data_IF_510444880340
#
_entry.id   IF_510444880340
#
_cell.length_a   1.000
_cell.length_b   1.000
_cell.length_c   1.000
_cell.angle_alpha   90.00
_cell.angle_beta   90.00
_cell.angle_gamma   90.00
#
_symmetry.space_group_name_H-M   'P 1'
#
loop_
_entity.id
_entity.type
_entity.pdbx_description
1 polymer ?
#
# COMPACT_ATOMS: atom_id res chain seq x y z
N UNK A 1 14.42 7.98 15.15
CA UNK A 1 14.38 6.99 13.85
C UNK A 1 14.72 5.61 14.02
N UNK A 2 16.19 5.97 14.44
CA UNK A 2 16.96 4.03 14.86
C UNK A 2 15.75 3.73 16.02
N UNK A 3 15.07 4.38 17.29
CA UNK A 3 14.59 3.69 18.28
C UNK A 3 13.33 3.26 17.52
N UNK A 4 12.40 4.19 16.70
CA UNK A 4 11.55 3.38 15.36
C UNK A 4 11.69 2.32 15.16
N UNK A 5 12.85 2.16 14.19
CA UNK A 5 12.97 0.93 13.64
C UNK A 5 13.25 -0.02 14.87
N UNK A 6 13.83 -0.21 15.82
CA UNK A 6 14.17 -1.36 16.72
C UNK A 6 12.90 -1.45 16.80
N UNK A 7 12.04 -0.97 17.53
CA UNK A 7 10.95 -1.16 18.24
C UNK A 7 9.90 -1.87 17.63
N UNK A 8 9.62 -1.06 16.69
CA UNK A 8 8.86 -1.96 14.92
C UNK A 8 9.61 -3.07 14.75
N UNK A 9 10.90 -3.54 15.00
CA UNK A 9 11.10 -4.97 14.60
C UNK A 9 10.39 -5.57 15.43
N UNK A 10 11.65 -5.49 17.09
CA UNK A 10 10.58 -6.38 18.00
C UNK A 10 9.52 -6.33 18.06
N UNK A 11 8.19 -5.70 17.40
CA UNK A 11 6.56 -5.32 17.61
C UNK A 11 7.02 -6.50 16.59
N UNK A 12 6.88 -6.61 15.41
CA UNK A 12 6.59 -6.88 14.33
C UNK A 12 6.65 -8.87 14.38
N UNK A 13 8.28 -9.22 14.95
CA UNK A 13 8.80 -10.17 15.36
C UNK A 13 7.98 -11.00 16.48
N UNK A 14 7.33 -10.14 17.51
CA UNK A 14 6.24 -10.86 18.78
C UNK A 14 5.35 -11.04 18.13
N UNK A 15 4.35 -10.25 17.01
CA UNK A 15 3.43 -10.27 16.38
C UNK A 15 2.92 -10.92 14.98
N UNK A 16 4.21 -12.18 15.21
CA UNK A 16 4.37 -12.35 13.20
C UNK A 16 2.50 -13.12 12.91
N UNK A 17 1.77 -13.36 14.42
CA UNK A 17 0.08 -13.80 14.23
C UNK A 17 -0.34 -12.66 12.69
N UNK A 18 -0.21 -11.83 12.43
CA UNK A 18 -0.23 -10.54 11.84
C UNK A 18 -0.42 -10.71 10.18
N UNK A 19 0.63 -11.68 10.06
CA UNK A 19 0.75 -12.72 8.69
C UNK A 19 -0.29 -13.20 8.32
N UNK A 20 -1.17 -13.99 9.15
CA UNK A 20 -2.03 -14.60 9.10
C UNK A 20 -3.72 -13.99 8.41
N UNK A 21 -4.10 -13.19 8.72
CA UNK A 21 -4.86 -12.20 8.06
C UNK A 21 -4.83 -11.88 6.09
N UNK A 22 -3.52 -11.70 6.43
CA UNK A 22 -2.83 -11.25 4.85
C UNK A 22 -2.75 -12.75 4.00
N UNK A 23 -2.31 -13.75 4.63
CA UNK A 23 -1.99 -14.68 3.44
C UNK A 23 -3.50 -15.02 3.25
N UNK A 24 -4.65 -15.57 4.22
CA UNK A 24 -5.69 -15.66 4.05
C UNK A 24 -6.49 -14.66 2.99
N UNK A 25 -6.36 -13.36 3.07
CA UNK A 25 -6.74 -12.56 1.80
C UNK A 25 -6.33 -12.78 0.57
N UNK A 26 -5.36 -13.34 0.65
CA UNK A 26 -4.63 -13.47 -0.61
C UNK A 26 -4.87 -14.97 -1.58
N UNK A 27 -5.14 -15.61 -0.80
CA UNK A 27 -5.77 -17.00 -0.81
C UNK A 27 -7.06 -16.78 -1.32
N UNK A 28 -8.27 -15.84 -0.79
CA UNK A 28 -9.32 -15.31 -1.22
C UNK A 28 -9.20 -15.07 -3.07
N UNK A 29 -8.27 -13.45 -2.42
CA UNK A 29 -8.34 -13.25 -3.68
C UNK A 29 -7.57 -14.11 -5.13
N UNK A 30 -7.31 -14.85 -4.61
CA UNK A 30 -6.37 -15.53 -6.11
C UNK A 30 -7.44 -16.28 -6.14
N UNK A 31 -8.53 -17.26 -5.56
CA UNK A 31 -9.57 -17.90 -6.12
C UNK A 31 -10.76 -16.75 -6.99
N UNK A 32 -10.85 -15.60 -6.66
CA UNK A 32 -11.60 -15.07 -7.44
C UNK A 32 -10.90 -14.32 -8.47
N UNK A 33 -9.67 -13.83 -8.43
CA UNK A 33 -9.32 -13.34 -10.31
C UNK A 33 -9.99 -14.24 -11.02
N UNK A 34 -9.24 -15.14 -11.24
CA UNK A 34 -9.88 -16.39 -12.49
C UNK A 34 -11.53 -16.33 -12.68
N UNK A 35 -12.07 -16.02 -12.15
CA UNK A 35 -13.57 -15.87 -12.90
C UNK A 35 -13.80 -14.66 -13.25
N UNK A 36 -12.87 -13.24 -13.60
CA UNK A 36 -12.73 -12.69 -14.51
C UNK A 36 -12.57 -12.40 -15.80
N UNK A 37 -11.29 -13.54 -16.09
CA UNK A 37 -11.35 -13.71 -17.32
C UNK A 37 -11.47 -14.80 -18.16
N UNK A 38 -12.46 -15.44 -17.71
CA UNK A 38 -12.95 -16.85 -18.78
C UNK A 38 -14.35 -16.71 -19.52
N UNK A 39 -15.14 -15.57 -18.89
CA UNK A 39 -16.14 -15.55 -19.37
C UNK A 39 -16.58 -14.31 -20.47
N UNK A 40 -17.08 -14.75 -21.43
CA UNK A 40 -18.00 -13.09 -21.96
C UNK A 40 -19.17 -12.34 -20.70
N UNK A 41 -18.27 -11.81 -20.01
CA UNK A 41 -19.09 -11.64 -18.58
C UNK A 41 -19.79 -10.16 -19.29
N UNK A 42 -21.13 -10.69 -19.31
CA UNK A 42 -22.37 -9.70 -19.05
C UNK A 42 -21.75 -8.22 -18.18
N UNK A 43 -21.62 -6.99 -18.65
CA UNK A 43 -21.82 -5.63 -17.87
C UNK A 43 -21.90 -6.19 -16.35
N UNK A 44 -22.84 -6.37 -16.51
CA UNK A 44 -23.59 -6.45 -14.20
C UNK A 44 -23.00 -7.62 -13.45
N UNK A 45 -22.54 -8.63 -14.67
CA UNK A 45 -21.73 -9.71 -13.74
C UNK A 45 -20.11 -9.13 -13.24
N UNK A 46 -19.58 -8.63 -13.88
CA UNK A 46 -18.50 -7.53 -13.72
C UNK A 46 -18.38 -6.54 -12.84
N UNK A 47 -19.70 -5.74 -12.70
CA UNK A 47 -19.81 -4.76 -11.73
C UNK A 47 -20.30 -5.52 -10.25
N UNK A 48 -20.72 -7.01 -10.00
CA UNK A 48 -20.78 -7.85 -8.78
C UNK A 48 -19.53 -7.69 -8.50
N UNK A 49 -18.94 -8.64 -9.39
CA UNK A 49 -17.34 -9.20 -9.31
C UNK A 49 -16.31 -7.94 -8.46
N UNK A 50 -16.45 -6.75 -9.42
CA UNK A 50 -15.96 -5.77 -9.17
C UNK A 50 -16.04 -4.86 -7.40
N UNK A 51 -17.54 -5.38 -7.08
CA UNK A 51 -17.92 -4.67 -5.98
C UNK A 51 -17.33 -5.58 -4.85
N UNK A 52 -17.36 -6.81 -5.21
CA UNK A 52 -17.03 -7.97 -4.35
C UNK A 52 -15.27 -7.54 -3.75
N UNK A 53 -14.44 -7.50 -4.90
CA UNK A 53 -13.23 -7.14 -4.53
C UNK A 53 -12.77 -5.62 -3.67
N UNK A 54 -13.28 -5.00 -4.29
CA UNK A 54 -13.11 -4.04 -3.42
C UNK A 54 -14.27 -4.25 -1.97
N UNK A 55 -15.13 -4.45 -1.44
CA UNK A 55 -15.49 -4.51 -0.11
C UNK A 55 -14.67 -5.91 0.47
N UNK A 56 -14.50 -6.71 -0.11
CA UNK A 56 -12.87 -7.49 0.30
C UNK A 56 -11.58 -6.90 0.80
N UNK A 57 -11.15 -5.97 0.00
CA UNK A 57 -10.10 -5.14 0.24
C UNK A 57 -10.67 -4.27 1.38
N UNK A 58 -11.55 -3.51 1.53
CA UNK A 58 -12.37 -2.59 2.59
C UNK A 58 -11.85 -3.45 3.76
N UNK A 59 -12.81 -4.84 4.08
CA UNK A 59 -13.07 -5.62 5.15
C UNK A 59 -11.66 -5.60 5.60
N UNK A 60 -10.61 -6.54 4.78
CA UNK A 60 -9.17 -6.56 5.16
C UNK A 60 -8.19 -5.40 6.07
N UNK A 61 -8.34 -4.38 5.25
CA UNK A 61 -7.57 -3.19 5.44
C UNK A 61 -8.25 -2.73 6.88
N UNK A 62 -9.54 -2.75 6.92
CA UNK A 62 -10.65 -2.62 7.98
C UNK A 62 -9.87 -2.62 9.52
N UNK A 63 -9.75 -4.66 9.29
CA UNK A 63 -9.68 -5.07 10.32
C UNK A 63 -7.96 -5.68 10.56
N UNK A 64 -7.40 -5.26 9.89
CA UNK A 64 -5.88 -5.65 9.64
C UNK A 64 -5.43 -4.52 10.03
N UNK A 65 -5.21 -3.18 9.83
CA UNK A 65 -4.89 -2.01 10.29
C UNK A 65 -4.95 -1.93 11.65
N UNK A 66 -6.81 -1.85 12.32
CA UNK A 66 -7.29 -1.85 13.39
C UNK A 66 -6.32 -3.26 14.49
N UNK A 67 -5.42 -4.16 14.26
CA UNK A 67 -5.12 -4.06 14.68
C UNK A 67 -3.07 -4.31 15.04
N UNK A 68 -2.78 -3.60 13.81
CA UNK A 68 -1.73 -3.11 13.93
C UNK A 68 -1.81 -1.26 15.15
N UNK A 69 -2.66 -0.83 14.60
CA UNK A 69 -3.09 0.11 15.30
C UNK A 69 -3.12 -0.34 17.18
N UNK A 70 -3.83 -1.17 17.23
CA UNK A 70 -4.00 -1.49 18.77
C UNK A 70 -2.55 -2.15 19.40
N UNK A 71 -1.76 -2.88 18.46
CA UNK A 71 -0.22 -3.17 18.70
C UNK A 71 0.69 -1.81 19.10
N UNK A 72 0.69 -0.73 17.98
CA UNK A 72 1.58 0.41 18.23
C UNK A 72 1.05 1.41 19.52
N UNK A 73 -0.16 1.16 19.92
CA UNK A 73 -0.80 2.16 21.54
C UNK A 73 -0.49 0.66 23.00
N UNK A 74 -0.84 -0.21 22.49
CA UNK A 74 -0.37 -0.88 23.74
C UNK A 74 0.91 -0.95 24.20
N UNK A 75 2.47 -1.07 22.96
CA UNK A 75 3.37 -0.95 23.10
C UNK A 75 3.93 0.00 24.34
N UNK A 76 3.56 0.74 24.31
CA UNK A 76 3.40 2.22 24.96
C UNK A 76 3.39 1.57 26.28
N UNK A 77 2.49 0.74 26.65
CA UNK A 77 1.45 1.16 28.20
C UNK A 77 2.45 -0.61 28.43
N UNK A 78 2.89 -1.54 28.21
CA UNK A 78 3.21 -3.08 28.40
C UNK A 78 4.66 -3.22 28.22
N UNK A 79 5.29 -2.62 29.28
CA UNK A 79 7.01 -3.19 29.51
C UNK A 79 7.15 -4.94 29.96
N UNK A 80 5.75 -5.63 30.38
CA UNK A 80 6.27 -6.93 30.67
C UNK A 80 6.03 -8.03 30.15
N UNK A 81 7.10 -8.99 30.08
CA UNK A 81 7.65 -10.00 28.92
C UNK A 81 6.90 -10.92 28.76
N UNK A 82 6.13 -11.32 30.18
CA UNK A 82 5.61 -12.79 30.52
C UNK A 82 4.90 -13.33 29.82
N UNK A 83 3.55 -12.66 28.99
CA UNK A 83 1.94 -13.15 28.28
C UNK A 83 1.87 -12.63 27.29
N UNK A 84 3.52 -12.87 26.66
CA UNK A 84 3.27 -12.17 24.83
C UNK A 84 2.47 -12.83 24.00
N UNK A 85 2.46 -13.85 23.98
CA UNK A 85 1.64 -15.13 23.37
C UNK A 85 0.52 -14.87 23.29
N UNK A 86 -0.32 -15.62 24.32
CA UNK A 86 -1.59 -15.41 24.34
C UNK A 86 -2.04 -14.42 24.00
N UNK A 87 -1.65 -13.02 24.02
CA UNK A 87 -1.61 -11.26 23.81
C UNK A 87 -1.82 -11.47 22.48
N UNK A 88 -1.20 -11.92 21.33
CA UNK A 88 -0.66 -11.81 19.91
C UNK A 88 -1.98 -13.11 19.54
N UNK A 89 -2.50 -13.79 20.18
CA UNK A 89 -3.52 -14.48 19.35
C UNK A 89 -4.95 -13.96 19.78
N UNK A 90 -4.98 -13.27 20.81
CA UNK A 90 -5.86 -12.45 21.54
C UNK A 90 -6.42 -11.38 20.06
N UNK A 91 -5.03 -10.72 19.50
CA UNK A 91 -4.91 -9.63 18.77
C UNK A 91 -5.96 -10.19 17.30
N UNK A 92 -5.84 -11.40 16.99
CA UNK A 92 -7.01 -11.77 16.04
C UNK A 92 -8.32 -11.81 16.76
N UNK A 93 -8.80 -11.51 17.53
CA UNK A 93 -9.92 -11.47 17.87
C UNK A 93 -10.57 -9.91 17.18
N UNK A 94 -9.56 -9.14 17.04
CA UNK A 94 -9.52 -7.41 17.09
C UNK A 94 -9.80 -7.20 15.72
N UNK A 95 -10.09 -8.28 15.09
CA UNK A 95 -9.85 -8.28 13.18
C UNK A 95 -11.43 -7.73 12.88
N UNK A 96 -12.64 -8.79 13.46
CA UNK A 96 -13.81 -8.70 13.49
C UNK A 96 -13.95 -7.14 13.55
N UNK A 97 -14.14 -6.92 14.80
CA UNK A 97 -14.19 -5.39 15.92
C UNK A 97 -13.66 -4.06 15.07
N UNK A 98 -12.29 -4.42 14.55
CA UNK A 98 -11.71 -3.33 13.72
C UNK A 98 -12.35 -3.32 12.27
N UNK A 99 -13.05 -4.54 11.60
CA UNK A 99 -13.94 -4.32 10.09
C UNK A 99 -15.27 -3.61 10.91
N UNK A 100 -16.05 -3.58 11.71
CA UNK A 100 -17.25 -3.41 12.38
C UNK A 100 -16.91 -1.68 12.62
N UNK A 101 -15.74 -1.04 12.97
CA UNK A 101 -15.40 0.29 13.55
C UNK A 101 -14.69 1.11 11.80
N UNK A 102 -13.89 0.56 11.23
CA UNK A 102 -13.41 0.93 10.17
C UNK A 102 -13.66 1.15 8.70
N UNK A 103 -14.56 0.27 8.46
CA UNK A 103 -15.63 -0.31 7.17
C UNK A 103 -15.59 1.01 6.24
N UNK A 104 -16.22 2.11 6.93
CA UNK A 104 -16.72 3.14 6.22
C UNK A 104 -15.83 4.10 5.92
N UNK A 105 -15.16 4.69 6.83
CA UNK A 105 -13.55 5.34 6.97
C UNK A 105 -12.76 4.81 5.72
N UNK A 106 -12.25 3.45 5.65
CA UNK A 106 -11.22 2.84 4.86
C UNK A 106 -12.32 2.71 3.28
N UNK A 107 -13.57 2.86 3.11
CA UNK A 107 -14.31 2.77 2.18
C UNK A 107 -14.36 4.21 1.22
N UNK A 108 -14.42 4.80 1.86
CA UNK A 108 -14.41 6.40 2.19
C UNK A 108 -13.37 6.80 1.63
N UNK A 109 -12.08 6.49 2.61
CA UNK A 109 -10.80 6.46 1.85
C UNK A 109 -10.17 5.80 0.89
N UNK A 110 -10.38 4.74 0.26
CA UNK A 110 -10.56 4.28 -0.46
C UNK A 110 -10.97 5.11 -1.96
N UNK A 111 -12.29 5.34 -2.08
CA UNK A 111 -12.99 6.28 -2.82
C UNK A 111 -12.17 7.69 -3.41
N UNK A 112 -11.42 8.27 -1.68
CA UNK A 112 -11.15 9.34 -2.26
C UNK A 112 -9.82 9.51 -2.60
N UNK A 113 -8.98 8.04 -2.28
CA UNK A 113 -7.27 7.79 -2.67
C UNK A 113 -7.61 7.97 -4.46
N UNK A 114 -8.48 7.36 -4.83
CA UNK A 114 -8.64 6.91 -6.45
C UNK A 114 -9.19 8.10 -7.17
N UNK A 115 -9.53 9.27 -6.23
CA UNK A 115 -9.67 10.31 -6.91
C UNK A 115 -8.68 11.24 -6.90
N UNK A 116 -7.64 11.53 -6.04
CA UNK A 116 -6.29 11.79 -5.60
C UNK A 116 -5.51 10.99 -6.83
N UNK A 117 -5.20 9.74 -7.01
CA UNK A 117 -4.75 9.26 -7.67
C UNK A 117 -5.05 9.57 -9.26
N UNK A 118 -6.22 10.08 -9.80
CA UNK A 118 -6.81 10.54 -11.17
C UNK A 118 -6.08 11.38 -11.19
N UNK A 119 -6.63 12.51 -10.34
CA UNK A 119 -6.01 14.00 -10.00
C UNK A 119 -4.65 13.80 -10.58
N UNK A 120 -3.50 13.50 -9.73
CA UNK A 120 -2.34 13.66 -10.06
C UNK A 120 -2.20 13.38 -11.34
N UNK A 121 -2.75 11.92 -11.39
CA UNK A 121 -2.39 11.77 -13.09
C UNK A 121 -2.67 12.48 -14.32
N UNK A 122 -3.68 13.19 -14.41
CA UNK A 122 -4.38 14.00 -14.91
C UNK A 122 -3.88 15.49 -14.66
N UNK A 123 -3.13 15.80 -14.13
CA UNK A 123 -2.45 16.93 -13.97
C UNK A 123 -0.82 16.69 -14.56
N UNK A 124 -0.36 15.40 -14.26
CA UNK A 124 0.75 14.96 -14.89
C UNK A 124 0.74 14.81 -16.77
N UNK A 125 -0.69 14.09 -16.99
CA UNK A 125 -0.81 14.05 -18.38
C UNK A 125 -0.91 15.41 -18.67
N UNK A 126 -1.43 16.45 -18.32
CA UNK A 126 -1.54 17.89 -18.55
C UNK A 126 -0.37 18.47 -19.00
N UNK A 127 0.59 18.08 -17.94
CA UNK A 127 2.41 18.72 -17.49
C UNK A 127 3.07 18.14 -19.26
N UNK A 128 2.55 17.05 -19.65
CA UNK A 128 3.21 16.00 -20.06
C UNK A 128 3.01 16.30 -21.84
N UNK A 129 1.66 16.66 -21.77
CA UNK A 129 1.31 17.48 -22.78
C UNK A 129 1.77 18.70 -23.84
N UNK A 130 2.20 19.13 -22.30
CA UNK A 130 2.23 20.61 -22.80
C UNK A 130 3.97 20.79 -22.88
N UNK A 131 4.78 20.31 -21.86
CA UNK A 131 6.17 19.97 -22.28
C UNK A 131 6.92 19.05 -23.29
N UNK A 132 5.98 17.96 -23.67
CA UNK A 132 7.06 17.08 -24.27
C UNK A 132 6.07 16.80 -25.36
N UNK A 133 4.83 17.30 -25.70
CA UNK A 133 4.01 17.09 -26.55
C UNK A 133 2.80 15.51 -26.33
N UNK A 134 2.81 15.06 -27.56
CA UNK A 134 2.35 13.85 -27.45
C UNK A 134 2.57 12.75 -28.23
N UNK A 135 2.92 11.75 -27.23
CA UNK A 135 3.74 10.48 -27.69
C UNK A 135 3.27 9.72 -28.97
N UNK A 136 3.46 9.17 -29.94
CA UNK A 136 2.70 8.67 -30.91
C UNK A 136 2.30 7.56 -30.70
N UNK A 137 1.10 7.23 -30.82
CA UNK A 137 0.79 5.64 -30.16
C UNK A 137 0.32 4.77 -31.13
N UNK A 138 0.55 3.89 -31.26
CA UNK A 138 0.67 2.49 -31.99
C UNK A 138 -1.02 2.44 -31.96
N UNK A 139 -1.22 2.15 -33.48
CA UNK A 139 -2.84 1.96 -33.79
C UNK A 139 -3.17 0.91 -33.10
N UNK A 140 -2.77 -0.16 -33.04
CA UNK A 140 -2.82 -1.21 -31.96
C UNK A 140 -2.61 -1.62 -30.61
N UNK A 141 -3.08 -0.73 -29.67
CA UNK A 141 -2.02 -0.24 -28.34
C UNK A 141 -1.77 -1.86 -27.81
N UNK A 142 -3.22 -2.29 -27.82
CA UNK A 142 -3.19 -3.39 -26.61
C UNK A 142 -2.46 -4.74 -27.54
N UNK A 143 -2.39 -4.90 -28.40
CA UNK A 143 -1.40 -6.37 -29.13
C UNK A 143 0.10 -5.63 -28.96
N UNK A 144 0.49 -4.24 -28.95
CA UNK A 144 1.53 -4.08 -28.59
C UNK A 144 2.27 -3.97 -27.38
N UNK A 145 1.50 -3.67 -26.30
CA UNK A 145 1.48 -3.31 -25.06
C UNK A 145 1.71 -5.17 -24.39
N UNK A 146 0.74 -6.20 -24.94
CA UNK A 146 0.71 -7.47 -24.96
C UNK A 146 2.05 -8.45 -25.11
N UNK A 147 2.68 -8.09 -26.27
CA UNK A 147 3.50 -8.56 -26.84
C UNK A 147 4.59 -8.12 -26.34
N UNK A 148 5.69 -8.43 -25.83
CA UNK A 148 7.53 -7.97 -25.96
C UNK A 148 7.83 -8.11 -27.15
N UNK A 149 8.11 -8.80 -27.97
CA UNK A 149 8.48 -8.73 -29.28
C UNK A 149 8.09 -7.71 -29.99
N UNK A 150 6.25 -7.10 -30.20
CA UNK A 150 5.74 -6.48 -30.53
C UNK A 150 6.21 -4.84 -30.43
N UNK A 151 6.22 -4.86 -29.03
CA UNK A 151 6.78 -3.67 -28.23
C UNK A 151 8.25 -3.17 -28.66
N UNK A 152 9.04 -4.28 -28.11
CA UNK A 152 10.54 -3.85 -28.61
C UNK A 152 10.37 -3.55 -30.72
N UNK A 153 9.79 -4.38 -31.59
CA UNK A 153 10.04 -3.66 -32.50
C UNK A 153 9.12 -2.40 -32.91
N UNK A 154 8.10 -2.06 -31.89
CA UNK A 154 6.97 -0.51 -31.96
C UNK A 154 8.86 0.42 -31.48
N UNK A 155 9.45 0.29 -30.00
CA UNK A 155 10.24 1.02 -29.75
C UNK A 155 11.31 0.88 -30.87
N UNK A 156 12.18 0.26 -31.47
CA UNK A 156 12.44 0.42 -32.02
C UNK A 156 12.47 1.30 -33.79
N UNK A 157 11.37 1.10 -34.08
CA UNK A 157 11.12 1.98 -35.43
C UNK A 157 10.49 3.37 -34.91
N UNK A 158 10.72 3.55 -33.41
CA UNK A 158 10.13 5.15 -33.32
C UNK A 158 11.90 6.25 -33.77
N UNK A 159 11.61 7.58 -34.36
CA UNK A 159 12.86 8.33 -33.77
C UNK A 159 13.12 8.39 -33.13
N UNK A 160 14.82 8.81 -32.76
CA UNK A 160 15.63 8.81 -31.37
C UNK A 160 14.70 10.21 -30.79
N UNK A 161 13.92 11.23 -31.45
CA UNK A 161 13.43 12.21 -30.89
C UNK A 161 11.76 11.32 -29.87
N UNK A 162 11.59 10.73 -30.86
CA UNK A 162 10.31 10.09 -30.26
C UNK A 162 10.57 8.94 -28.92
N UNK A 163 11.66 8.59 -29.22
CA UNK A 163 12.11 8.05 -27.78
C UNK A 163 12.67 8.19 -27.03
N UNK A 164 13.54 9.71 -26.86
CA UNK A 164 13.44 10.65 -25.72
C UNK A 164 12.05 10.97 -25.31
N UNK A 165 11.01 11.63 -26.06
CA UNK A 165 9.96 12.25 -25.78
C UNK A 165 8.92 10.93 -24.42
N UNK A 166 9.00 9.56 -25.10
CA UNK A 166 8.86 8.27 -24.27
C UNK A 166 9.23 8.24 -22.92
N UNK A 167 10.49 8.37 -23.14
CA UNK A 167 11.76 8.39 -21.57
C UNK A 167 10.63 9.35 -21.01
N UNK A 168 10.71 10.43 -21.51
CA UNK A 168 10.40 11.65 -20.10
C UNK A 168 8.81 11.54 -20.10
N UNK A 169 8.46 11.12 -20.83
CA UNK A 169 6.67 10.49 -19.89
C UNK A 169 6.85 9.48 -19.07
N UNK A 170 8.06 8.07 -19.23
CA UNK A 170 7.69 7.33 -18.35
C UNK A 170 8.19 8.11 -17.15
N UNK A 171 9.28 8.85 -17.24
CA UNK A 171 9.93 9.61 -15.68
C UNK A 171 8.71 10.63 -15.40
N UNK A 172 7.89 11.39 -15.97
CA UNK A 172 7.03 12.07 -15.50
C UNK A 172 6.10 11.11 -14.75
N UNK A 173 5.81 9.89 -15.61
CA UNK A 173 4.97 9.31 -14.98
C UNK A 173 4.84 8.47 -13.27
N UNK A 174 6.36 8.20 -13.17
CA UNK A 174 7.02 7.06 -12.29
C UNK A 174 7.36 8.54 -11.57
N UNK A 175 7.45 9.45 -11.66
CA UNK A 175 7.75 10.96 -10.59
C UNK A 175 6.23 11.44 -9.84
N UNK A 176 4.95 11.06 -10.90
CA UNK A 176 3.82 11.10 -10.47
C UNK A 176 3.27 10.43 -9.25
N UNK A 177 4.03 8.93 -9.65
CA UNK A 177 3.31 7.89 -8.77
C UNK A 177 4.28 7.90 -7.70
N UNK A 178 5.20 8.26 -7.47
CA UNK A 178 6.27 8.27 -6.37
C UNK A 178 6.20 9.54 -5.03
N UNK A 179 5.57 10.96 -6.11
CA UNK A 179 4.85 11.67 -5.46
C UNK A 179 3.51 11.61 -4.87
N UNK A 180 2.70 10.55 -5.36
CA UNK A 180 1.40 10.38 -4.95
C UNK A 180 1.33 8.97 -3.74
N UNK A 181 2.35 8.23 -3.97
CA UNK A 181 2.80 7.19 -2.58
C UNK A 181 3.31 7.92 -1.53
N UNK A 182 4.05 8.93 -1.77
CA UNK A 182 4.68 9.91 -0.88
C UNK A 182 3.75 10.56 0.23
N UNK A 183 2.53 11.04 -0.73
CA UNK A 183 1.90 12.14 0.30
C UNK A 183 0.39 10.97 0.86
N UNK A 184 0.71 10.24 0.08
CA UNK A 184 -0.50 9.23 1.14
C UNK A 184 -0.17 7.77 1.79
N UNK A 185 1.67 8.30 1.94
CA UNK A 185 1.90 6.81 3.03
C UNK A 185 1.39 6.34 4.25
N UNK A 186 1.29 7.87 4.60
CA UNK A 186 0.56 7.09 6.37
C UNK A 186 -0.29 7.24 6.62
N UNK A 187 -1.31 7.65 5.56
CA UNK A 187 -2.80 8.03 5.75
C UNK A 187 -3.68 6.72 6.30
N UNK A 188 -3.28 5.69 5.55
CA UNK A 188 -3.73 4.43 6.65
C UNK A 188 -3.62 4.19 7.87
N UNK A 189 -2.56 4.19 8.27
CA UNK A 189 -2.16 4.76 9.78
C UNK A 189 -2.87 5.86 10.25
N UNK A 190 -3.12 7.08 10.26
CA UNK A 190 -3.84 8.33 10.52
C UNK A 190 -5.49 7.57 10.51
N UNK A 191 -5.89 7.12 9.69
CA UNK A 191 -7.44 6.40 9.83
C UNK A 191 -7.80 5.73 11.28
N UNK A 192 -6.50 5.00 11.14
CA UNK A 192 -6.60 3.87 12.15
C UNK A 192 -6.49 4.77 14.03
N UNK A 193 -5.29 5.43 13.74
CA UNK A 193 -4.88 5.83 14.95
C UNK A 193 -5.47 7.27 15.28
N UNK A 194 -6.13 8.12 14.49
CA UNK A 194 -6.50 9.51 14.85
C UNK A 194 -7.50 9.60 14.45
N UNK A 195 -8.54 9.14 13.29
CA UNK A 195 -9.89 9.95 12.64
C UNK A 195 -10.05 9.04 11.78
N UNK A 196 -11.58 9.10 12.22
CA UNK A 196 -12.73 8.24 11.49
C UNK A 196 -13.08 8.73 10.06
N UNK A 197 -12.60 10.17 10.47
CA UNK A 197 -13.10 11.24 8.22
C UNK A 197 -11.94 10.64 7.44
N UNK A 198 -11.92 10.15 6.86
CA UNK A 198 -10.78 9.63 5.83
C UNK A 198 -9.88 11.31 5.23
N UNK A 199 -11.17 12.57 5.43
CA UNK A 199 -10.36 13.57 4.47
C UNK A 199 -9.52 14.18 5.65
N UNK A 200 -10.01 14.68 6.87
CA UNK A 200 -9.50 14.96 7.82
C UNK A 200 -8.26 14.18 8.20
N UNK A 201 -8.31 12.84 8.15
CA UNK A 201 -6.71 11.88 8.32
C UNK A 201 -5.88 11.78 7.19
N UNK A 202 -6.44 12.59 5.48
CA UNK A 202 -5.58 12.91 4.70
C UNK A 202 -4.81 13.85 5.28
N UNK A 203 -5.67 15.04 6.00
CA UNK A 203 -5.15 16.37 6.22
C UNK A 203 -3.88 16.44 7.30
N UNK A 204 -4.18 15.45 8.12
CA UNK A 204 -3.15 15.11 9.19
C UNK A 204 -2.05 14.42 9.24
N UNK A 205 -2.17 13.35 8.19
CA UNK A 205 -1.06 12.73 7.41
C UNK A 205 0.01 13.62 6.49
N UNK A 206 -0.96 15.25 5.65
CA UNK A 206 -0.05 15.95 5.38
C UNK A 206 0.47 16.81 5.97
N UNK A 207 0.15 17.17 7.73
CA UNK A 207 0.37 17.70 8.47
C UNK A 207 1.39 17.12 8.92
N UNK A 208 1.44 16.20 8.96
CA UNK A 208 2.76 15.16 9.85
C UNK A 208 3.79 15.53 8.57
N UNK A 209 3.86 15.09 7.28
CA UNK A 209 4.68 15.00 6.35
C UNK A 209 5.62 16.03 6.48
N UNK A 210 4.88 17.31 6.39
CA UNK A 210 5.41 18.58 6.29
C UNK A 210 6.17 19.25 7.73
N UNK A 211 5.97 18.51 9.12
CA UNK A 211 6.08 18.74 10.20
C UNK A 211 7.65 17.97 10.46
N UNK A 212 7.66 16.96 9.70
CA UNK A 212 8.73 15.15 10.05
C UNK A 212 9.16 15.03 8.65
N UNK A 213 9.46 15.80 7.24
CA UNK A 213 9.79 15.90 5.88
C UNK A 213 11.31 15.26 6.16
N UNK A 214 12.08 15.09 6.93
CA UNK A 214 13.07 14.19 6.40
C UNK A 214 12.65 12.71 7.25
N UNK A 215 11.80 12.74 8.38
CA UNK A 215 11.60 11.38 8.46
C UNK A 215 11.09 10.55 7.88
N UNK A 216 9.83 11.59 7.07
CA UNK A 216 9.11 10.53 6.35
C UNK A 216 9.66 10.20 4.75
N UNK A 217 10.97 11.28 4.22
CA UNK A 217 11.80 11.01 3.19
C UNK A 217 12.30 9.79 3.60
N UNK A 218 13.10 9.57 4.46
CA UNK A 218 13.61 8.45 5.14
C UNK A 218 12.57 6.78 5.28
N UNK A 219 11.76 7.57 6.00
CA UNK A 219 10.58 6.00 5.60
C UNK A 219 10.26 5.71 4.21
N UNK A 220 10.36 6.65 3.23
CA UNK A 220 9.72 6.42 1.71
C UNK A 220 10.96 6.00 1.08
N UNK A 221 12.13 6.14 1.53
CA UNK A 221 13.49 5.63 0.94
C UNK A 221 13.79 4.11 1.13
N UNK A 222 13.47 3.72 2.96
CA UNK A 222 12.84 2.60 3.23
C UNK A 222 12.19 1.35 2.33
N UNK A 223 11.07 2.07 2.05
CA UNK A 223 10.21 1.31 1.21
C UNK A 223 10.80 1.24 0.13
N UNK A 224 11.62 2.28 -0.71
CA UNK A 224 11.99 2.21 -1.88
C UNK A 224 12.84 1.12 -2.15
N UNK A 225 14.20 1.43 -1.39
CA UNK A 225 14.81 0.21 -1.19
C UNK A 225 14.76 -1.04 -0.89
N UNK A 226 13.58 -1.62 -0.06
CA UNK A 226 13.32 -2.33 0.14
C UNK A 226 12.16 -3.24 -1.43
N UNK A 227 11.67 -2.89 -1.73
CA UNK A 227 11.06 -2.66 -3.12
C UNK A 227 11.86 -3.47 -3.83
N UNK A 228 13.32 -2.05 -4.12
CA UNK A 228 14.61 -2.69 -5.18
C UNK A 228 15.19 -3.97 -4.83
N UNK A 229 15.51 -4.60 -3.56
CA UNK A 229 15.89 -5.53 -2.89
C UNK A 229 14.54 -6.67 -3.50
N UNK A 230 13.58 -6.70 -2.98
CA UNK A 230 12.47 -7.48 -3.40
C UNK A 230 12.94 -7.84 -5.68
N UNK A 231 12.54 -7.04 -5.68
CA UNK A 231 12.63 -6.76 -7.45
C UNK A 231 13.63 -7.91 -7.75
N UNK A 232 15.02 -7.66 -7.30
CA UNK A 232 16.18 -8.15 -7.52
C UNK A 232 16.03 -9.94 -7.36
N UNK A 233 15.47 -9.87 -5.89
CA UNK A 233 15.29 -11.56 -5.50
C UNK A 233 14.44 -12.11 -6.33
N UNK A 234 13.06 -11.69 -6.34
CA UNK A 234 12.28 -11.79 -7.50
C UNK A 234 12.87 -12.31 -8.66
N UNK A 235 13.48 -11.92 -9.64
CA UNK A 235 14.56 -11.51 -10.56
C UNK A 235 15.60 -13.08 -10.54
N UNK A 236 16.28 -13.04 -9.62
CA UNK A 236 17.04 -13.97 -9.50
C UNK A 236 16.68 -15.02 -9.31
N UNK A 237 15.38 -15.75 -8.75
CA UNK A 237 14.41 -16.27 -8.36
C UNK A 237 13.44 -17.02 -9.84
N UNK A 238 13.45 -16.27 -10.70
CA UNK A 238 13.39 -17.10 -12.08
C UNK A 238 12.33 -18.04 -12.02
N UNK A 239 11.92 -19.30 -12.54
CA UNK A 239 11.59 -20.09 -12.27
C UNK A 239 11.88 -21.20 -11.14
N UNK A 240 12.84 -20.99 -10.26
CA UNK A 240 12.56 -21.86 -9.20
C UNK A 240 11.98 -21.72 -8.14
N UNK A 241 11.18 -23.16 -7.87
CA UNK A 241 9.78 -22.64 -6.94
C UNK A 241 10.29 -22.85 -5.39
N UNK A 242 11.49 -23.04 -5.03
CA UNK A 242 12.01 -22.74 -3.65
C UNK A 242 12.28 -21.29 -3.88
N UNK A 243 13.30 -20.86 -4.51
CA UNK A 243 13.61 -19.86 -4.49
C UNK A 243 12.24 -18.15 -4.59
N UNK A 244 11.64 -18.66 -5.64
CA UNK A 244 10.17 -17.97 -5.34
C UNK A 244 9.46 -18.17 -3.71
N UNK A 245 9.32 -19.22 -3.25
CA UNK A 245 9.20 -19.43 -2.40
C UNK A 245 9.51 -18.46 -0.66
N UNK A 246 10.81 -18.77 -1.08
CA UNK A 246 12.09 -17.65 -0.14
C UNK A 246 11.72 -15.71 -0.47
N UNK A 247 11.62 -16.05 -1.56
CA UNK A 247 11.29 -14.53 -2.23
C UNK A 247 9.65 -14.24 -1.27
N UNK A 248 8.47 -14.74 -2.08
CA UNK A 248 7.36 -14.77 -0.88
C UNK A 248 7.25 -14.45 0.41
N UNK A 249 8.14 -15.02 1.29
CA UNK A 249 8.11 -14.95 2.42
C UNK A 249 9.17 -14.01 2.98
N UNK A 250 10.15 -13.37 2.49
CA UNK A 250 10.51 -12.17 2.73
C UNK A 250 9.88 -10.89 2.67
N UNK A 251 9.14 -10.84 1.44
CA UNK A 251 8.06 -9.60 1.03
C UNK A 251 6.90 -10.17 2.32
N UNK A 252 6.15 -10.68 2.69
CA UNK A 252 5.38 -11.13 3.56
C UNK A 252 6.09 -10.57 4.60
N UNK A 253 6.76 -10.85 5.59
CA UNK A 253 7.65 -10.13 6.47
C UNK A 253 8.14 -8.35 6.44
N UNK A 254 8.21 -8.06 4.98
CA UNK A 254 8.60 -6.85 4.55
C UNK A 254 7.41 -5.89 4.72
N UNK A 255 6.34 -6.41 4.22
CA UNK A 255 5.09 -5.89 4.45
C UNK A 255 4.81 -5.67 6.32
N UNK A 256 4.74 -6.55 6.64
CA UNK A 256 4.34 -6.11 7.97
C UNK A 256 5.14 -5.72 9.00
N UNK A 257 6.75 -5.44 8.70
CA UNK A 257 7.58 -4.45 9.08
C UNK A 257 7.03 -3.16 9.00
N UNK A 258 7.21 -3.37 7.24
CA UNK A 258 7.12 -1.39 7.16
C UNK A 258 5.37 -1.21 7.38
N UNK A 259 4.44 -1.82 7.72
CA UNK A 259 3.55 -1.47 8.12
C UNK A 259 3.19 -0.96 9.35
N UNK A 260 4.06 -2.22 10.37
CA UNK A 260 4.09 -1.73 12.02
C UNK A 260 5.15 -0.68 12.35
N UNK A 261 5.85 -0.28 11.20
CA UNK A 261 7.04 0.72 11.20
C UNK A 261 6.33 2.03 11.06
N UNK A 262 5.25 2.20 10.13
CA UNK A 262 4.37 3.51 9.82
C UNK A 262 3.27 3.66 10.53
N UNK A 263 2.76 2.19 11.89
CA UNK A 263 2.50 2.68 12.46
C UNK A 263 3.02 3.10 14.13
N UNK A 264 3.97 2.78 14.43
CA UNK A 264 4.51 2.40 15.50
C UNK A 264 5.27 4.21 14.98
N UNK A 265 5.27 4.38 14.03
CA UNK A 265 5.87 6.37 13.45
C UNK A 265 4.67 7.02 13.81
N UNK A 266 3.59 7.19 13.16
CA UNK A 266 2.38 7.78 13.52
C UNK A 266 2.23 8.01 15.11
N UNK A 267 2.22 6.94 15.41
CA UNK A 267 1.53 6.62 17.21
C UNK A 267 2.84 7.40 17.81
N UNK A 268 4.42 7.30 17.98
CA UNK A 268 4.86 8.11 18.21
C UNK A 268 5.34 10.05 18.16
N UNK A 269 4.81 10.33 17.26
CA UNK A 269 5.02 11.54 16.51
C UNK A 269 2.87 12.26 16.55
N UNK A 270 1.97 11.20 16.95
CA UNK A 270 1.00 11.80 17.29
C UNK A 270 1.12 13.00 18.54
N UNK A 271 0.89 14.06 18.05
CA UNK A 271 0.47 15.39 18.91
C UNK A 271 -1.04 15.68 19.01
N UNK A 272 -1.32 16.13 20.62
CA UNK A 272 -2.61 16.34 20.80
C UNK A 272 -3.93 16.66 20.05
N UNK A 273 -3.82 16.84 18.89
CA UNK A 273 -4.53 17.18 17.97
C UNK A 273 -5.60 16.18 17.26
N UNK A 274 -4.92 14.85 17.34
CA UNK A 274 -5.23 13.44 17.52
C UNK A 274 -6.40 13.17 18.17
N UNK A 275 -7.62 12.73 17.77
CA UNK A 275 -8.71 12.66 18.78
C UNK A 275 -8.13 11.13 19.54
N UNK A 276 -8.58 11.16 20.41
CA UNK A 276 -7.05 9.51 21.11
C UNK A 276 -8.28 8.66 20.98
N UNK A 277 -8.32 8.18 20.08
CA UNK A 277 -8.52 6.79 19.85
C UNK A 277 -9.34 5.07 20.83
N UNK A 278 -8.19 5.32 21.23
CA UNK A 278 -7.69 4.13 22.25
C UNK A 278 -7.47 5.21 23.88
N UNK A 279 -7.58 6.03 24.08
CA UNK A 279 -7.91 6.30 25.46
C UNK A 279 -8.81 5.80 26.70
N UNK A 280 -9.94 5.14 25.95
CA UNK A 280 -11.00 4.89 26.45
C UNK A 280 -10.59 3.09 26.64
N UNK A 281 -9.41 2.58 26.92
CA UNK A 281 -9.47 1.22 26.58
C UNK A 281 -8.29 1.45 28.27
N UNK A 282 -9.11 0.87 28.94
CA UNK A 282 -8.76 0.56 30.52
C UNK A 282 -9.32 -0.76 30.81
#
# INVERSE_FOLDING_TARGET
MIKILKDSWGLTKNNLVLAYPLIFFFWIISMLIPSIGGAEIRSLKFGIIFANIIGLVVVFWSGWFEMFAKIAVSYKQDNKTAEKKEYSFALMKEFLPGVGKNFLPYLGGLFLYFLLFCLIFLCAGLIGVKLFGIPQVPENLTAVFSDKQALYKFLSSLSETDKLIYLKWNMLTVSAGAFFSLITMLWAPMIALCSLNPLKAFFLNLKLMFKKPLQVILLYLIYLGANMILSIISSIAGNNLLLQLIAITVMFLFILYYLMLLFVFVEENNESSCDSRFDCVG
#
